data_IF_140278547038
#
_entry.id   IF_140278547038
#
_cell.length_a   1.000
_cell.length_b   1.000
_cell.length_c   1.000
_cell.angle_alpha   90.00
_cell.angle_beta   90.00
_cell.angle_gamma   90.00
#
_symmetry.space_group_name_H-M   'P 1'
#
loop_
_entity.id
_entity.type
_entity.pdbx_description
1 polymer ?
#
# COMPACT_ATOMS: atom_id res chain seq x y z
N UNK A 1 0.70 1.77 20.02
CA UNK A 1 0.43 0.81 18.95
C UNK A 1 0.37 1.14 17.55
N UNK A 2 1.07 0.98 16.80
CA UNK A 2 1.52 0.92 15.29
C UNK A 2 0.01 -0.25 14.58
N UNK A 3 -0.87 0.48 14.44
CA UNK A 3 -2.15 -0.53 13.52
C UNK A 3 -1.50 -1.05 12.39
N UNK A 4 -0.36 -1.04 11.65
CA UNK A 4 0.46 -1.71 10.95
C UNK A 4 -0.50 -1.94 9.87
N UNK A 5 -1.66 -1.33 9.18
CA UNK A 5 -2.89 -1.43 7.97
C UNK A 5 -2.26 -0.86 6.76
N UNK A 6 -1.48 0.14 7.28
CA UNK A 6 -0.43 0.79 5.97
C UNK A 6 1.21 0.77 6.04
N UNK A 7 1.82 0.73 4.78
CA UNK A 7 3.25 0.93 4.54
C UNK A 7 3.69 2.30 3.85
N UNK A 8 4.30 3.25 4.25
CA UNK A 8 4.98 4.47 4.16
C UNK A 8 6.17 3.62 3.33
N UNK A 9 6.88 3.54 2.41
CA UNK A 9 8.04 3.79 1.57
C UNK A 9 9.07 4.85 1.00
N UNK A 10 10.17 5.07 0.55
CA UNK A 10 10.82 5.86 -0.04
C UNK A 10 11.80 5.19 -0.72
N UNK A 11 11.32 5.56 -1.86
CA UNK A 11 12.14 4.57 -3.48
C UNK A 11 13.78 5.33 -2.89
N UNK A 12 14.74 4.63 -3.79
CA UNK A 12 15.89 5.17 -3.81
C UNK A 12 16.41 6.46 -4.83
N UNK A 13 15.43 6.49 -5.49
CA UNK A 13 14.95 7.71 -6.08
C UNK A 13 14.53 9.01 -4.99
N UNK A 14 13.80 8.64 -4.22
CA UNK A 14 13.24 9.79 -3.68
C UNK A 14 11.98 9.89 -3.27
N UNK A 15 11.12 9.05 -4.55
CA UNK A 15 9.37 8.79 -4.33
C UNK A 15 8.95 8.32 -2.98
N UNK A 16 7.92 8.98 -2.31
CA UNK A 16 7.37 8.78 -1.06
C UNK A 16 5.91 7.90 -1.55
N UNK A 17 5.79 6.60 -1.37
CA UNK A 17 4.67 5.71 -1.42
C UNK A 17 3.65 5.00 -0.64
N UNK A 18 2.70 5.53 0.05
CA UNK A 18 2.06 5.21 0.94
C UNK A 18 0.72 3.69 0.42
N UNK A 19 1.19 2.69 1.07
CA UNK A 19 0.26 1.68 0.59
C UNK A 19 -1.11 1.63 1.82
N UNK A 20 -2.43 1.39 1.89
CA UNK A 20 -3.17 1.89 2.68
C UNK A 20 -4.21 0.84 2.55
N UNK A 21 -4.05 -0.14 3.39
CA UNK A 21 -4.64 -1.65 3.32
C UNK A 21 -6.13 -1.46 3.60
N UNK A 22 -7.06 -1.31 2.82
CA UNK A 22 -8.73 -0.63 3.36
C UNK A 22 -8.82 0.79 4.13
N UNK A 23 -10.36 1.31 3.97
CA UNK A 23 -10.73 2.18 4.28
C UNK A 23 -11.34 2.19 5.97
N UNK A 24 -10.82 2.92 6.95
CA UNK A 24 -11.04 3.15 8.65
C UNK A 24 -10.63 2.23 9.24
N UNK A 25 -9.71 1.36 8.67
CA UNK A 25 -9.20 -0.17 9.33
C UNK A 25 -7.71 0.11 10.36
N UNK A 26 -7.89 1.63 10.55
CA UNK A 26 -6.62 2.07 11.92
C UNK A 26 -7.97 1.88 13.04
N UNK A 27 -9.15 1.50 13.15
CA UNK A 27 -10.02 1.10 13.89
C UNK A 27 -9.33 0.10 14.65
N UNK A 28 -9.50 -1.42 14.03
CA UNK A 28 -8.49 -2.14 14.33
C UNK A 28 -7.28 -2.34 15.09
N UNK A 29 -6.75 -1.70 15.53
CA UNK A 29 -5.83 -1.73 16.16
C UNK A 29 -4.55 -2.52 15.96
N UNK A 30 -4.27 -3.22 14.57
CA UNK A 30 -3.51 -3.84 14.50
C UNK A 30 -4.35 -5.96 14.26
N UNK A 31 -5.27 -5.53 14.34
CA UNK A 31 -6.27 -6.52 14.15
C UNK A 31 -6.72 -7.50 12.77
N UNK A 32 -6.28 -8.79 12.41
CA UNK A 32 -5.97 -8.84 11.44
C UNK A 32 -4.81 -8.51 10.49
N UNK A 33 -4.00 -8.42 11.16
CA UNK A 33 -2.88 -7.36 10.24
C UNK A 33 -1.85 -7.92 10.95
N UNK A 34 -0.59 -8.04 10.38
CA UNK A 34 0.92 -8.89 10.32
C UNK A 34 2.15 -8.43 9.77
N UNK A 35 2.50 -7.58 10.43
CA UNK A 35 4.31 -6.33 9.16
C UNK A 35 4.75 -7.80 8.85
N UNK A 36 5.84 -7.75 8.03
CA UNK A 36 6.94 -8.95 7.89
C UNK A 36 8.41 -7.32 8.16
N UNK A 37 7.89 -6.11 7.82
CA UNK A 37 8.81 -5.28 8.00
C UNK A 37 8.98 -4.33 9.12
N UNK A 38 9.69 -3.42 9.48
CA UNK A 38 9.88 -2.18 10.68
C UNK A 38 10.66 -1.21 9.74
N UNK A 39 10.31 -0.11 10.97
CA UNK A 39 10.89 1.36 9.95
C UNK A 39 12.12 1.56 9.70
N UNK A 40 12.68 1.42 8.55
CA UNK A 40 14.19 1.77 8.08
C UNK A 40 14.50 0.55 7.45
N UNK A 41 13.62 -0.81 7.25
CA UNK A 41 14.19 -1.85 6.90
C UNK A 41 14.30 -1.61 5.05
N UNK A 42 15.01 -1.91 4.42
CA UNK A 42 14.67 -1.80 3.11
C UNK A 42 14.58 -3.10 2.33
N UNK A 43 14.00 -3.16 1.55
CA UNK A 43 13.25 -3.74 0.75
C UNK A 43 13.46 -3.71 -0.78
N UNK A 44 13.43 -4.74 -1.44
CA UNK A 44 13.28 -5.12 -2.98
C UNK A 44 11.77 -5.66 -3.40
N UNK A 45 11.97 -5.93 -4.64
CA UNK A 45 10.54 -5.56 -5.61
C UNK A 45 9.94 -7.50 -5.53
N UNK A 46 9.47 -7.57 -5.09
CA UNK A 46 8.35 -8.59 -4.96
C UNK A 46 8.56 -9.58 -3.39
N UNK A 47 8.79 -8.06 -2.19
CA UNK A 47 9.39 -8.81 -1.24
C UNK A 47 8.09 -8.76 0.00
N UNK A 48 7.89 -9.45 0.64
CA UNK A 48 6.35 -9.52 1.30
C UNK A 48 6.86 -8.81 2.04
N UNK A 49 5.44 -7.56 2.55
CA UNK A 49 5.51 -6.45 3.28
C UNK A 49 4.53 -6.89 4.04
N UNK A 50 3.67 -6.68 4.35
CA UNK A 50 2.58 -7.37 5.20
C UNK A 50 1.67 -8.38 4.96
N UNK A 51 0.89 -8.91 5.89
CA UNK A 51 -0.43 -9.78 5.66
C UNK A 51 -1.65 -9.42 6.66
N UNK A 52 -2.64 -9.79 5.54
CA UNK A 52 -4.06 -9.53 6.28
C UNK A 52 -4.85 -10.48 6.30
N UNK A 53 -5.84 -10.38 6.73
CA UNK A 53 -6.78 -11.57 6.79
C UNK A 53 -8.37 -11.05 5.79
N UNK A 54 -8.17 -10.70 4.82
CA UNK A 54 -9.61 -10.34 4.46
C UNK A 54 -10.82 -11.01 4.88
N UNK A 55 -10.90 -12.54 5.03
CA UNK A 55 -12.62 -12.92 5.55
C UNK A 55 -13.08 -11.95 6.54
N UNK A 56 -12.11 -11.88 7.41
CA UNK A 56 -12.15 -11.44 8.92
C UNK A 56 -12.42 -9.93 8.65
N UNK A 57 -11.98 -8.99 7.41
CA UNK A 57 -12.14 -7.97 7.31
C UNK A 57 -13.34 -7.92 6.93
N UNK A 58 -13.88 -8.88 5.65
CA UNK A 58 -15.16 -8.46 5.01
C UNK A 58 -16.36 -8.65 6.15
N UNK A 59 -16.00 -9.85 6.99
CA UNK A 59 -17.17 -9.98 8.24
C UNK A 59 -17.37 -8.93 9.13
N UNK A 60 -16.27 -8.24 9.42
CA UNK A 60 -16.46 -6.91 9.90
C UNK A 60 -16.99 -5.26 8.92
N UNK A 61 -17.28 -6.37 7.91
CA UNK A 61 -18.16 -5.02 6.61
C UNK A 61 -17.08 -3.77 6.41
N UNK A 62 -15.84 -4.21 6.77
CA UNK A 62 -14.44 -3.02 6.29
C UNK A 62 -14.87 -3.14 4.67
N UNK A 63 -14.47 -1.87 3.85
CA UNK A 63 -14.19 -1.51 2.64
C UNK A 63 -12.49 -2.20 2.05
N UNK A 64 -12.53 -3.27 1.75
CA UNK A 64 -11.37 -3.31 1.16
C UNK A 64 -10.23 -2.58 0.46
N UNK A 65 -11.28 -1.60 -0.54
CA UNK A 65 -10.13 -0.57 -1.60
C UNK A 65 -9.06 0.05 -0.99
N UNK A 66 -7.46 -0.09 -1.42
CA UNK A 66 -6.39 -0.01 -0.49
C UNK A 66 -5.90 0.81 -1.70
N UNK A 67 -5.98 2.37 -1.19
CA UNK A 67 -5.57 3.22 -1.72
C UNK A 67 -3.69 2.96 -2.02
N UNK A 68 -3.04 3.04 -3.04
CA UNK A 68 -1.46 3.91 -3.22
C UNK A 68 -1.74 5.37 -3.87
N UNK A 69 -1.00 5.99 -3.12
CA UNK A 69 -0.53 6.95 -3.08
C UNK A 69 0.90 7.79 -3.00
N UNK A 70 1.00 8.29 -3.72
CA UNK A 70 2.36 9.80 -4.05
C UNK A 70 2.07 10.27 -3.10
N UNK A 71 3.03 10.40 -1.92
CA UNK A 71 2.64 11.60 -0.66
C UNK A 71 3.25 12.46 -1.31
N UNK A 72 4.54 12.91 -1.56
CA UNK A 72 5.34 14.13 -2.09
C UNK A 72 5.54 14.19 -3.88
N UNK A 73 3.77 14.23 -4.17
CA UNK A 73 4.10 14.34 -6.13
C UNK A 73 4.65 15.56 -6.12
N UNK A 74 4.62 16.74 -5.30
CA UNK A 74 4.78 18.19 -5.71
C UNK A 74 6.52 18.18 -6.12
N UNK A 75 7.31 17.09 -5.79
CA UNK A 75 8.41 17.24 -6.00
C UNK A 75 8.89 16.59 -7.71
N UNK A 76 7.60 16.40 -8.18
CA UNK A 76 7.80 15.50 -9.78
C UNK A 76 6.64 15.81 -10.70
N UNK A 77 7.16 15.86 -11.82
CA UNK A 77 5.97 16.39 -12.93
C UNK A 77 4.68 16.31 -12.78
N UNK A 78 4.59 14.99 -12.63
CA UNK A 78 3.19 13.73 -12.99
C UNK A 78 3.35 12.49 -12.56
N UNK A 79 2.33 11.99 -11.94
CA UNK A 79 1.88 10.69 -11.98
C UNK A 79 1.16 9.79 -12.90
N UNK A 80 1.71 9.31 -14.21
CA UNK A 80 0.67 8.61 -14.67
C UNK A 80 0.23 7.30 -14.29
N UNK A 81 -0.80 7.00 -14.53
CA UNK A 81 -1.86 5.47 -14.36
C UNK A 81 -1.54 4.88 -15.53
N UNK A 82 -0.60 3.14 -15.36
CA UNK A 82 -0.72 2.95 -16.64
C UNK A 82 -1.56 1.59 -16.44
N UNK A 83 -3.04 2.05 -16.18
CA UNK A 83 -3.84 0.78 -16.01
C UNK A 83 -4.94 1.47 -16.43
N UNK A 84 -5.82 0.55 -17.39
CA UNK A 84 -7.54 1.08 -17.65
C UNK A 84 -8.57 0.81 -16.66
N UNK A 85 -9.82 1.59 -16.51
CA UNK A 85 -10.74 1.62 -15.36
C UNK A 85 -10.64 -0.07 -15.28
N UNK A 86 -10.92 -0.53 -14.33
CA UNK A 86 -11.00 -1.92 -13.54
C UNK A 86 -10.07 -2.83 -14.43
N UNK A 87 -9.09 -2.60 -14.67
CA UNK A 87 -7.94 -3.43 -15.21
C UNK A 87 -7.31 -4.54 -14.34
N UNK A 88 -7.72 -5.79 -14.48
CA UNK A 88 -7.13 -6.95 -13.50
C UNK A 88 -5.77 -6.68 -13.50
N UNK A 89 -4.99 -6.53 -12.11
CA UNK A 89 -3.52 -6.35 -12.44
C UNK A 89 -2.63 -7.89 -11.67
N UNK A 90 -1.51 -8.24 -11.76
CA UNK A 90 -0.74 -9.35 -11.56
C UNK A 90 0.26 -8.31 -10.46
N UNK A 91 0.74 -9.63 -9.65
CA UNK A 91 1.67 -9.02 -9.28
C UNK A 91 3.16 -9.06 -9.71
N UNK A 92 3.45 -7.47 -9.77
CA UNK A 92 4.73 -7.53 -10.63
C UNK A 92 4.41 -5.98 -11.61
N UNK A 93 3.27 -5.96 -11.89
CA UNK A 93 2.45 -5.16 -13.18
C UNK A 93 2.39 -3.73 -12.62
N UNK A 94 2.96 -3.03 -13.89
CA UNK A 94 3.59 -1.74 -13.38
C UNK A 94 1.90 -1.48 -13.74
N UNK A 95 2.03 -0.33 -12.21
CA UNK A 95 0.06 0.43 -12.02
C UNK A 95 0.35 1.53 -12.48
N UNK A 96 1.82 2.24 -11.69
CA UNK A 96 1.95 3.82 -11.84
C UNK A 96 3.54 4.07 -12.10
N UNK A 97 3.56 5.05 -13.42
CA UNK A 97 5.08 5.75 -13.97
C UNK A 97 5.01 7.67 -12.85
N UNK A 98 6.17 7.47 -12.32
CA UNK A 98 6.50 8.55 -12.31
C UNK A 98 7.42 9.37 -12.55
N UNK A 99 7.01 10.79 -13.03
CA UNK A 99 7.95 12.06 -13.86
C UNK A 99 8.32 12.96 -13.48
#
# INVERSE_FOLDING_TARGET
MESKHGILFKTNTGVELLIHIGLDTMKLNGKYFKSHVSNGTEVNLGDLLLEFDINSLNKEDYNLITPIVVTNIDNYIKAVPMLSEKEEVKILDNILTIV
#
